data_IF_801439720375
#
_entry.id   IF_801439720375
#
_cell.length_a   1.000
_cell.length_b   1.000
_cell.length_c   1.000
_cell.angle_alpha   90.00
_cell.angle_beta   90.00
_cell.angle_gamma   90.00
#
_symmetry.space_group_name_H-M   'P 1'
#
loop_
_entity.id
_entity.type
_entity.pdbx_description
1 polymer ?
#
# COMPACT_ATOMS: atom_id res chain seq x y z
N UNK A 1 12.17 3.43 3.79
CA UNK A 1 12.40 5.63 3.63
C UNK A 1 11.40 6.16 2.39
N UNK A 2 10.70 6.72 2.62
CA UNK A 2 10.52 7.95 1.38
C UNK A 2 12.06 8.54 0.72
N UNK A 3 12.04 8.40 -0.46
CA UNK A 3 12.91 8.99 -1.59
C UNK A 3 12.78 10.31 -1.82
N UNK A 4 14.25 11.09 -2.03
CA UNK A 4 13.94 12.56 -2.00
C UNK A 4 12.98 13.11 -2.94
N UNK A 5 12.42 12.15 -4.19
CA UNK A 5 11.47 12.51 -4.94
C UNK A 5 10.12 11.88 -4.63
N UNK A 6 9.01 12.87 -4.95
CA UNK A 6 8.13 12.55 -4.44
C UNK A 6 7.62 11.11 -5.31
N UNK A 7 7.18 10.59 -4.49
CA UNK A 7 6.53 9.29 -4.91
C UNK A 7 7.26 7.90 -5.67
N UNK A 8 8.62 7.64 -4.48
CA UNK A 8 9.05 6.59 -5.06
C UNK A 8 9.12 6.23 -3.03
N UNK A 9 9.28 5.14 -2.94
CA UNK A 9 9.22 4.52 -1.80
C UNK A 9 10.47 3.25 -1.75
N UNK A 10 11.25 2.74 -1.21
CA UNK A 10 12.14 2.10 -1.41
C UNK A 10 12.77 1.26 -0.12
N UNK A 11 13.30 -0.26 -0.21
CA UNK A 11 12.98 -1.64 0.76
C UNK A 11 14.27 -1.96 0.56
N UNK A 12 15.35 -2.00 1.60
CA UNK A 12 16.51 -2.16 1.91
C UNK A 12 16.61 -3.01 2.78
N UNK A 13 17.56 -4.04 2.76
CA UNK A 13 17.98 -5.24 3.47
C UNK A 13 18.62 -4.67 4.72
N UNK A 14 19.39 -4.91 5.91
CA UNK A 14 20.49 -4.59 6.41
C UNK A 14 21.89 -4.24 6.25
N UNK A 15 22.05 -4.67 4.90
CA UNK A 15 23.44 -4.47 4.39
C UNK A 15 23.35 -3.28 3.33
N UNK A 16 22.33 -3.00 3.29
CA UNK A 16 22.10 -1.60 2.42
C UNK A 16 21.25 -1.96 0.84
N UNK A 17 21.28 -3.45 0.34
CA UNK A 17 20.89 -3.70 -0.63
C UNK A 17 19.44 -3.07 -1.20
N UNK A 18 19.09 -3.39 -2.33
CA UNK A 18 18.11 -2.41 -2.33
C UNK A 18 16.99 -3.63 -2.96
N UNK A 19 15.97 -4.20 -2.20
CA UNK A 19 15.26 -5.53 -2.60
C UNK A 19 13.85 -5.17 -2.91
N UNK A 20 13.19 -4.03 -3.03
CA UNK A 20 12.52 -3.51 -3.44
C UNK A 20 11.75 -2.54 -3.33
N UNK A 21 11.06 -1.90 -5.07
CA UNK A 21 10.75 -0.47 -4.94
C UNK A 21 9.22 0.16 -5.56
N UNK A 22 8.96 0.92 -5.25
CA UNK A 22 7.05 0.95 -5.67
C UNK A 22 7.63 2.81 -6.26
N UNK A 23 6.76 3.05 -7.41
CA UNK A 23 7.42 4.26 -8.30
C UNK A 23 5.99 4.81 -8.55
N UNK A 24 5.53 6.15 -8.59
CA UNK A 24 4.54 6.65 -8.59
C UNK A 24 4.82 7.29 -10.22
N UNK A 25 3.89 6.53 -11.32
CA UNK A 25 3.76 6.95 -12.63
C UNK A 25 3.08 8.31 -12.91
N UNK A 26 2.00 8.56 -12.40
CA UNK A 26 0.49 9.05 -12.87
C UNK A 26 0.30 9.72 -11.81
N UNK A 27 -0.01 11.04 -11.98
CA UNK A 27 -0.55 12.29 -11.61
C UNK A 27 -1.74 12.14 -11.52
N UNK A 28 -2.99 12.20 -10.64
CA UNK A 28 -4.06 12.53 -11.00
C UNK A 28 -5.26 11.50 -10.34
N UNK A 29 -6.71 11.47 -10.95
CA UNK A 29 -7.63 11.04 -10.32
C UNK A 29 -7.32 9.28 -10.67
N UNK A 30 -6.35 9.02 -11.12
CA UNK A 30 -6.01 7.13 -10.77
C UNK A 30 -4.54 6.90 -10.83
N UNK A 31 -3.91 7.16 -9.74
CA UNK A 31 -2.42 7.11 -9.52
C UNK A 31 -2.44 5.60 -10.00
N UNK A 32 -0.98 5.65 -10.70
CA UNK A 32 -0.33 4.13 -11.01
C UNK A 32 0.67 4.20 -10.28
N UNK A 33 1.55 2.87 -10.36
CA UNK A 33 2.60 2.99 -9.01
C UNK A 33 3.23 1.30 -9.65
N UNK A 34 4.30 1.52 -10.04
CA UNK A 34 5.21 0.34 -10.62
C UNK A 34 6.10 -0.14 -9.54
N UNK A 35 5.96 -1.30 -9.40
CA UNK A 35 6.82 -2.52 -8.85
C UNK A 35 8.02 -2.82 -9.22
N UNK A 36 9.00 -2.87 -8.30
CA UNK A 36 10.22 -3.24 -9.24
C UNK A 36 10.91 -3.99 -7.74
N UNK A 37 11.13 -5.84 -8.04
CA UNK A 37 11.78 -6.45 -7.30
C UNK A 37 13.34 -6.15 -7.79
N UNK A 38 14.29 -5.84 -6.89
CA UNK A 38 15.48 -4.87 -7.23
C UNK A 38 15.67 -4.05 -7.97
N UNK A 39 16.43 -4.61 -9.21
CA UNK A 39 16.13 -3.79 -10.49
C UNK A 39 15.24 -3.74 -11.61
N UNK A 40 14.40 -5.36 -11.40
CA UNK A 40 13.50 -5.49 -12.49
C UNK A 40 12.03 -5.16 -12.37
N UNK A 41 11.48 -4.35 -12.89
CA UNK A 41 10.18 -4.21 -13.42
C UNK A 41 9.00 -5.41 -13.37
N UNK A 42 8.13 -5.63 -12.23
CA UNK A 42 7.47 -6.56 -12.02
C UNK A 42 5.82 -6.76 -11.89
N UNK A 43 5.66 -5.28 -12.06
CA UNK A 43 3.92 -5.24 -11.64
C UNK A 43 3.87 -3.49 -11.77
N UNK A 44 2.47 -3.35 -12.32
CA UNK A 44 2.03 -1.85 -11.75
C UNK A 44 0.58 -2.37 -10.68
N UNK A 45 0.85 -1.72 -9.75
CA UNK A 45 -0.21 -1.52 -8.73
C UNK A 45 -1.20 -0.28 -9.22
N UNK A 46 -2.74 -0.99 -9.40
CA UNK A 46 -3.76 0.37 -10.14
C UNK A 46 -5.03 0.48 -8.57
N UNK A 47 -5.77 0.95 -8.45
CA UNK A 47 -6.68 1.05 -8.10
C UNK A 47 -8.31 1.03 -8.46
N UNK A 48 -8.69 0.05 -8.05
CA UNK A 48 -10.33 0.11 -8.81
C UNK A 48 -11.28 0.33 -7.45
N UNK A 49 -12.15 1.76 -7.97
CA UNK A 49 -13.32 1.95 -6.87
C UNK A 49 -14.11 1.01 -7.11
N UNK A 50 -14.57 0.20 -5.94
CA UNK A 50 -15.84 -0.48 -5.87
C UNK A 50 -16.88 0.32 -4.84
N UNK A 51 -18.09 -0.28 -4.95
CA UNK A 51 -19.09 0.69 -4.47
C UNK A 51 -18.53 0.19 -2.51
N UNK A 52 -18.50 -0.76 -2.12
CA UNK A 52 -18.49 -0.71 -0.57
C UNK A 52 -17.38 -1.48 -0.16
N UNK A 53 -16.37 -2.04 -1.34
CA UNK A 53 -14.68 -2.68 -0.84
C UNK A 53 -13.80 -1.99 -1.86
N UNK A 54 -12.80 -1.78 -1.61
CA UNK A 54 -11.81 -1.37 -2.12
C UNK A 54 -10.73 -2.47 -2.64
N UNK A 55 -10.43 -2.25 -3.89
CA UNK A 55 -9.97 -3.28 -4.75
C UNK A 55 -8.79 -2.32 -5.17
N UNK A 56 -7.54 -3.10 -5.01
CA UNK A 56 -6.85 -3.22 -5.95
C UNK A 56 -5.98 -4.09 -6.84
N UNK A 57 -5.10 -4.13 -8.00
CA UNK A 57 -4.56 -5.16 -8.67
C UNK A 57 -3.23 -4.85 -9.11
N UNK A 58 -2.45 -5.73 -9.29
CA UNK A 58 -1.40 -5.67 -9.09
C UNK A 58 -1.10 -6.36 -10.46
N UNK A 59 -1.03 -5.73 -11.90
CA UNK A 59 -0.86 -5.79 -13.21
C UNK A 59 0.75 -6.79 -13.25
N UNK A 60 0.88 -8.12 -14.02
CA UNK A 60 2.56 -8.66 -13.75
C UNK A 60 2.66 -9.70 -12.79
N UNK A 61 2.34 -9.07 -11.59
CA UNK A 61 2.79 -10.27 -10.44
C UNK A 61 0.80 -11.03 -10.08
N UNK A 62 -0.25 -10.46 -11.01
CA UNK A 62 -1.29 -10.57 -11.04
C UNK A 62 -2.21 -10.85 -9.47
N UNK A 63 -1.49 -10.06 -8.57
CA UNK A 63 -2.07 -9.62 -7.30
C UNK A 63 -3.20 -8.75 -6.94
N UNK A 64 -4.33 -9.79 -6.18
CA UNK A 64 -5.23 -8.81 -5.94
C UNK A 64 -5.58 -8.74 -4.50
N UNK A 65 -5.50 -7.02 -3.98
CA UNK A 65 -5.54 -6.67 -2.72
C UNK A 65 -6.98 -6.01 -2.68
N UNK A 66 -7.91 -6.96 -1.85
CA UNK A 66 -8.83 -6.66 -0.94
C UNK A 66 -8.75 -6.05 0.32
N UNK A 67 -9.95 -4.98 0.78
CA UNK A 67 -9.78 -4.96 1.74
C UNK A 67 -10.42 -3.38 2.49
N UNK A 68 -10.73 -2.44 3.15
CA UNK A 68 -11.42 -1.61 4.09
C UNK A 68 -9.92 -0.75 4.36
N UNK A 69 -10.19 0.14 3.67
CA UNK A 69 -9.30 1.56 4.43
C UNK A 69 -10.04 2.17 5.58
N UNK A 70 -11.45 1.90 6.19
CA UNK A 70 -11.37 2.77 7.50
C UNK A 70 -11.54 1.73 8.33
N UNK A 71 -11.30 0.44 8.48
CA UNK A 71 -10.49 -0.67 9.98
C UNK A 71 -8.83 -1.08 9.22
N UNK A 72 -8.77 -0.47 8.18
CA UNK A 72 -7.15 -0.67 7.49
C UNK A 72 -6.93 -2.38 7.50
N UNK A 73 -7.66 -3.16 7.29
CA UNK A 73 -7.59 -4.40 6.92
C UNK A 73 -7.43 -4.84 5.50
N UNK A 74 -6.29 -5.81 5.03
CA UNK A 74 -6.55 -5.65 3.61
C UNK A 74 -5.29 -7.44 3.63
N UNK A 75 -5.91 -7.71 2.30
CA UNK A 75 -5.45 -9.04 1.88
C UNK A 75 -4.93 -8.85 0.67
N UNK A 76 -4.19 -9.61 0.62
CA UNK A 76 -3.61 -10.03 -1.23
C UNK A 76 -3.48 -11.36 -1.61
N UNK A 77 -3.95 -11.74 -2.32
CA UNK A 77 -4.29 -13.00 -3.29
C UNK A 77 -3.25 -13.06 -4.85
N UNK A 78 -2.99 -14.27 -4.85
CA UNK A 78 -2.30 -14.67 -5.78
C UNK A 78 -3.09 -15.98 -6.24
N UNK A 79 -4.27 -15.68 -6.95
CA UNK A 79 -5.15 -16.66 -7.61
C UNK A 79 -5.97 -17.10 -5.96
N UNK A 80 -5.63 -18.46 -5.72
CA UNK A 80 -6.24 -18.79 -4.40
C UNK A 80 -5.84 -18.90 -3.03
N UNK A 81 -4.16 -18.20 -3.32
CA UNK A 81 -2.89 -18.39 -2.39
C UNK A 81 -3.31 -17.07 -1.44
N UNK A 82 -3.48 -16.47 -0.43
CA UNK A 82 -3.37 -15.54 -0.06
C UNK A 82 -1.73 -15.39 0.45
N UNK A 83 -1.34 -14.29 0.30
CA UNK A 83 0.37 -13.61 0.13
C UNK A 83 0.35 -12.90 1.21
N UNK A 84 -0.30 -12.45 1.63
CA UNK A 84 -0.10 -11.24 2.68
C UNK A 84 -1.22 -10.99 3.59
N UNK A 85 -1.35 -10.87 5.21
CA UNK A 85 -2.63 -9.94 5.43
C UNK A 85 -2.23 -9.07 6.11
N UNK A 86 -2.60 -7.71 6.43
CA UNK A 86 -2.76 -6.63 7.16
C UNK A 86 -3.46 -6.46 7.78
N UNK A 87 -3.50 -6.09 9.13
CA UNK A 87 -4.62 -5.18 10.51
C UNK A 87 -3.66 -4.19 11.19
N UNK A 88 -4.54 -3.54 11.32
CA UNK A 88 -3.98 -2.44 12.38
C UNK A 88 -4.37 -3.18 13.78
N UNK A 89 -3.35 -3.25 14.60
CA UNK A 89 -3.60 -3.51 16.00
C UNK A 89 -3.17 -2.48 16.93
N UNK A 90 -3.97 -2.38 18.41
CA UNK A 90 -3.19 -1.30 19.28
C UNK A 90 -2.86 -2.53 20.40
N UNK A 91 -1.52 -1.66 20.68
CA UNK A 91 -0.28 -1.96 21.62
C UNK A 91 -0.11 -0.74 22.93
N UNK A 92 0.98 -1.47 23.83
CA UNK A 92 0.87 -0.71 24.96
C UNK A 92 1.59 0.86 24.58
N UNK A 93 2.11 0.85 23.30
CA UNK A 93 2.74 2.18 22.45
C UNK A 93 1.82 2.59 21.73
N UNK A 94 0.69 1.97 21.28
CA UNK A 94 -0.27 2.98 20.15
C UNK A 94 -0.58 2.01 19.01
N UNK A 95 -1.46 2.73 17.92
CA UNK A 95 -1.62 1.54 16.96
C UNK A 95 0.16 1.25 16.12
N UNK A 96 -0.33 -0.40 15.75
CA UNK A 96 1.01 -0.84 15.38
C UNK A 96 0.00 -1.46 13.61
N UNK A 97 0.59 -2.10 12.78
CA UNK A 97 0.28 -2.45 11.52
C UNK A 97 0.83 -3.86 11.76
N UNK A 98 0.42 -5.07 11.60
CA UNK A 98 0.42 -6.43 11.66
C UNK A 98 0.42 -7.19 10.40
N UNK A 99 1.50 -7.93 9.98
CA UNK A 99 1.75 -8.27 9.01
C UNK A 99 1.78 -9.79 8.85
N UNK A 100 1.13 -10.43 8.25
CA UNK A 100 0.98 -11.94 8.05
C UNK A 100 1.74 -12.33 6.31
N UNK A 101 2.55 -12.75 6.35
CA UNK A 101 3.10 -12.92 4.78
C UNK A 101 3.32 -14.40 4.47
N UNK A 102 3.30 -15.10 3.69
CA UNK A 102 3.03 -16.50 3.54
C UNK A 102 4.66 -16.50 3.28
N UNK A 103 5.41 -15.99 2.39
CA UNK A 103 6.71 -16.28 1.64
C UNK A 103 7.65 -15.55 1.98
N UNK A 104 8.69 -15.27 2.58
CA UNK A 104 9.82 -14.78 2.66
C UNK A 104 10.49 -13.94 1.57
N UNK A 105 10.41 -14.54 0.36
CA UNK A 105 10.59 -13.99 -0.84
C UNK A 105 9.93 -13.05 -1.34
N UNK A 106 8.47 -12.54 -0.64
CA UNK A 106 7.52 -11.64 -0.92
C UNK A 106 7.56 -10.46 -0.35
N UNK A 107 8.38 -10.14 0.79
CA UNK A 107 8.31 -9.95 2.01
C UNK A 107 8.74 -8.52 1.37
N UNK A 108 9.62 -7.78 0.75
CA UNK A 108 9.79 -6.50 0.47
C UNK A 108 8.98 -6.27 -0.60
N UNK A 109 8.60 -6.80 -1.54
CA UNK A 109 7.11 -6.43 -2.15
C UNK A 109 5.99 -6.19 -1.18
N UNK A 110 5.50 -7.09 -0.53
CA UNK A 110 4.55 -6.63 0.57
C UNK A 110 4.46 -5.45 1.49
N UNK A 111 5.60 -4.94 1.66
CA UNK A 111 5.92 -3.91 2.47
C UNK A 111 5.91 -2.49 1.70
N UNK A 112 6.40 -2.43 0.17
CA UNK A 112 6.06 -1.51 -0.64
C UNK A 112 4.82 -1.28 -0.78
N UNK A 113 3.35 -2.06 -1.50
CA UNK A 113 2.28 -2.39 -1.04
C UNK A 113 1.49 -1.59 0.29
N UNK A 114 2.23 -2.35 0.90
CA UNK A 114 1.30 -1.79 2.74
C UNK A 114 2.10 -0.39 2.45
N UNK A 115 2.40 0.29 2.68
CA UNK A 115 3.45 1.50 2.78
C UNK A 115 2.41 2.59 2.01
N UNK A 116 1.80 2.40 0.42
CA UNK A 116 1.01 2.70 -0.34
C UNK A 116 0.03 3.11 0.69
N UNK A 117 -0.86 1.53 1.01
CA UNK A 117 -2.00 1.54 1.39
C UNK A 117 -2.43 2.61 2.43
N UNK A 118 -0.97 2.36 3.19
CA UNK A 118 -1.19 3.68 4.87
C UNK A 118 -1.17 4.53 4.43
N UNK A 119 -0.34 5.12 3.47
CA UNK A 119 -0.46 6.73 2.32
C UNK A 119 -1.56 7.04 1.84
N UNK A 120 -2.51 6.29 1.51
CA UNK A 120 -3.92 6.65 0.80
C UNK A 120 -4.34 6.78 2.27
N UNK A 121 -4.63 5.68 3.16
CA UNK A 121 -5.36 5.92 4.04
C UNK A 121 -5.52 7.37 5.17
N UNK A 122 -4.29 7.42 4.71
CA UNK A 122 -4.06 8.91 5.70
C UNK A 122 -4.28 10.27 4.99
N UNK A 123 -4.35 10.13 3.46
CA UNK A 123 -4.77 11.04 2.35
C UNK A 123 -6.26 11.08 2.62
N UNK A 124 -6.94 10.11 2.55
CA UNK A 124 -8.58 10.19 2.89
C UNK A 124 -9.34 10.82 4.59
N UNK A 125 -8.54 10.54 5.40
CA UNK A 125 -8.63 10.63 6.67
C UNK A 125 -8.25 12.25 6.67
N UNK A 126 -7.11 13.01 6.16
CA UNK A 126 -6.70 14.03 5.97
C UNK A 126 -8.13 15.24 5.11
N UNK A 127 -8.68 14.15 3.75
CA UNK A 127 -9.51 14.92 3.09
C UNK A 127 -10.68 14.85 4.13
N UNK A 128 -11.39 14.12 4.65
CA UNK A 128 -12.31 14.06 5.53
C UNK A 128 -12.41 15.21 6.80
N UNK A 129 -10.93 15.49 7.54
CA UNK A 129 -11.13 16.17 8.23
C UNK A 129 -11.08 17.66 7.67
N UNK A 130 -10.18 17.53 6.51
CA UNK A 130 -10.58 18.80 5.90
C UNK A 130 -12.24 19.26 6.07
N UNK A 131 -12.98 18.49 5.55
CA UNK A 131 -14.25 18.58 4.74
C UNK A 131 -14.69 19.16 5.94
N UNK A 132 -14.82 18.16 6.99
CA UNK A 132 -15.94 18.25 8.66
C UNK A 132 -15.41 19.81 9.03
N UNK A 133 -14.09 20.20 8.88
CA UNK A 133 -13.84 21.58 10.16
C UNK A 133 -13.96 23.07 8.65
N UNK A 134 -14.18 22.34 7.09
CA UNK A 134 -14.88 23.42 6.31
C UNK A 134 -16.16 23.60 6.64
N UNK A 135 -16.73 22.75 7.25
CA UNK A 135 -18.33 22.75 7.32
C UNK A 135 -18.35 23.28 8.75
N UNK A 136 -17.73 23.05 9.83
CA UNK A 136 -17.66 24.26 11.05
C UNK A 136 -17.48 25.54 10.77
N UNK A 137 -16.49 25.94 9.87
CA UNK A 137 -16.23 27.69 9.51
C UNK A 137 -17.70 28.29 9.25
N UNK A 138 -18.58 27.48 8.40
CA UNK A 138 -19.85 28.24 8.10
C UNK A 138 -20.93 28.50 9.33
#
# INVERSE_FOLDING_TARGET
KWGLSPGVLSVYNVTGERLAEIKQRTLGFFPKFDLYDRRHHVGSLRRYYGISHEMLFVKGLNWFIIGNLMTFNYKVYHGRQCIMTISEVQTATGNALEFHIAEQADEPLCFCIAAILDYWARLDLKAKNKAYYGKLAW
#
